data_IF_199409582254
#
_entry.id   IF_199409582254
#
_cell.length_a   1.000
_cell.length_b   1.000
_cell.length_c   1.000
_cell.angle_alpha   90.00
_cell.angle_beta   90.00
_cell.angle_gamma   90.00
#
_symmetry.space_group_name_H-M   'P 1'
#
loop_
_entity.id
_entity.type
_entity.pdbx_description
1 polymer ?
#
# COMPACT_ATOMS: atom_id res chain seq x y z
N UNK A 1 -40.55 10.08 50.05
CA UNK A 1 -40.18 11.18 49.19
C UNK A 1 -39.81 12.20 49.99
N UNK A 2 -39.76 12.64 51.57
CA UNK A 2 -39.06 13.20 51.61
C UNK A 2 -37.26 13.18 52.44
N UNK A 3 -37.27 11.83 52.44
CA UNK A 3 -35.91 11.44 52.63
C UNK A 3 -34.73 11.50 51.12
N UNK A 4 -35.37 11.53 50.08
CA UNK A 4 -34.53 11.21 49.08
C UNK A 4 -34.30 12.91 48.61
N UNK A 5 -35.64 13.96 48.94
CA UNK A 5 -35.40 14.93 48.44
C UNK A 5 -34.10 15.52 49.45
N UNK A 6 -34.17 15.08 51.14
CA UNK A 6 -32.98 15.56 52.08
C UNK A 6 -32.02 14.92 51.83
N UNK A 7 -31.63 13.67 51.12
CA UNK A 7 -29.89 13.45 51.24
C UNK A 7 -29.59 13.98 49.13
N UNK A 8 -30.46 14.31 48.46
CA UNK A 8 -29.75 14.68 47.69
C UNK A 8 -29.74 16.29 47.48
N UNK A 9 -30.38 17.18 48.91
CA UNK A 9 -30.44 18.46 48.93
C UNK A 9 -28.53 18.35 49.81
N UNK A 10 -28.50 17.49 50.53
CA UNK A 10 -27.46 17.68 51.23
C UNK A 10 -25.87 16.91 50.43
N UNK A 11 -26.79 16.25 49.21
CA UNK A 11 -25.42 16.07 48.49
C UNK A 11 -25.25 16.86 47.30
N UNK A 12 -25.99 17.93 46.79
CA UNK A 12 -25.95 18.29 45.67
C UNK A 12 -26.21 20.04 46.14
N UNK A 13 -25.83 20.16 47.60
CA UNK A 13 -26.30 21.55 48.05
C UNK A 13 -25.29 21.99 49.31
N UNK A 14 -24.70 23.28 48.84
CA UNK A 14 -24.13 23.46 50.42
C UNK A 14 -24.41 23.06 51.54
N UNK A 15 -23.67 23.37 52.93
CA UNK A 15 -24.14 23.17 54.07
C UNK A 15 -24.91 24.86 54.16
N UNK A 16 -26.03 24.62 54.55
CA UNK A 16 -26.86 25.91 55.49
C UNK A 16 -27.65 26.33 54.09
N UNK A 17 -27.40 26.21 52.99
CA UNK A 17 -28.52 27.28 51.96
C UNK A 17 -30.08 27.02 52.13
N UNK A 18 -30.57 28.07 51.82
CA UNK A 18 -29.98 29.30 51.02
C UNK A 18 -29.72 30.10 51.80
N UNK A 19 -29.39 30.04 53.16
CA UNK A 19 -28.87 31.72 53.92
C UNK A 19 -27.51 31.36 53.69
N UNK A 20 -26.45 30.44 53.57
CA UNK A 20 -25.09 30.42 53.38
C UNK A 20 -24.36 30.32 52.96
N UNK A 21 -25.02 31.06 51.39
CA UNK A 21 -24.76 31.48 50.33
C UNK A 21 -25.16 32.80 49.88
N UNK A 22 -24.36 33.74 48.74
CA UNK A 22 -24.89 34.65 48.02
C UNK A 22 -26.52 34.39 47.04
N UNK A 23 -26.77 35.42 46.70
CA UNK A 23 -28.41 35.44 45.58
C UNK A 23 -27.96 35.08 44.54
N UNK A 24 -26.79 35.12 43.76
CA UNK A 24 -26.35 34.83 42.46
C UNK A 24 -25.81 33.18 42.54
N UNK A 25 -26.07 32.52 43.19
CA UNK A 25 -25.62 31.12 43.83
C UNK A 25 -26.30 30.04 42.83
N UNK A 26 -27.84 30.30 43.27
CA UNK A 26 -28.28 29.43 42.23
C UNK A 26 -28.08 29.59 40.46
N UNK A 27 -27.87 30.88 40.41
CA UNK A 27 -28.30 31.69 38.58
C UNK A 27 -26.73 31.28 38.00
N UNK A 28 -25.82 31.49 39.21
CA UNK A 28 -24.24 30.79 38.65
C UNK A 28 -24.38 29.66 38.46
N UNK A 29 -24.92 28.51 39.43
CA UNK A 29 -24.76 27.01 39.33
C UNK A 29 -25.13 26.54 38.29
N UNK A 30 -26.33 26.84 37.89
CA UNK A 30 -26.99 26.57 36.71
C UNK A 30 -26.06 26.95 35.34
N UNK A 31 -25.81 27.77 35.45
CA UNK A 31 -24.92 28.23 34.16
C UNK A 31 -23.74 27.64 33.76
N UNK A 32 -23.13 27.71 34.84
CA UNK A 32 -21.95 26.63 35.64
C UNK A 32 -22.46 25.19 35.10
N UNK A 33 -22.91 24.54 35.90
CA UNK A 33 -23.32 23.06 35.50
C UNK A 33 -23.92 22.92 33.84
N UNK A 34 -24.33 24.14 33.23
CA UNK A 34 -25.28 23.51 31.84
C UNK A 34 -23.56 24.32 31.33
N UNK A 35 -22.55 25.02 31.07
CA UNK A 35 -21.54 25.07 30.98
C UNK A 35 -20.45 23.80 30.72
N UNK A 36 -20.17 23.06 32.04
CA UNK A 36 -19.68 21.40 32.00
C UNK A 36 -20.29 20.71 31.58
N UNK A 37 -21.63 20.61 31.52
CA UNK A 37 -22.44 19.12 30.37
C UNK A 37 -22.00 19.73 28.87
N UNK A 38 -22.40 20.85 28.60
CA UNK A 38 -22.00 21.06 26.99
C UNK A 38 -20.50 20.84 27.19
N UNK A 39 -19.85 21.33 27.97
CA UNK A 39 -18.35 20.93 27.68
C UNK A 39 -18.07 18.89 27.46
N UNK A 40 -18.54 18.57 28.42
CA UNK A 40 -18.22 17.10 28.50
C UNK A 40 -18.91 16.48 27.15
N UNK A 41 -20.26 16.59 26.51
CA UNK A 41 -20.99 16.58 25.54
C UNK A 41 -19.87 16.98 24.33
N UNK A 42 -18.99 17.80 24.00
CA UNK A 42 -17.97 18.32 23.11
C UNK A 42 -16.84 17.60 23.48
N UNK A 43 -16.18 16.96 24.82
CA UNK A 43 -15.36 16.58 25.17
C UNK A 43 -15.60 15.05 24.82
N UNK A 44 -16.74 14.37 25.10
CA UNK A 44 -16.98 13.26 24.16
C UNK A 44 -17.17 13.07 23.05
N UNK A 45 -17.73 14.14 22.32
CA UNK A 45 -17.71 13.70 20.28
C UNK A 45 -16.15 14.11 20.12
N UNK A 46 -15.40 14.57 20.82
CA UNK A 46 -14.15 14.45 20.56
C UNK A 46 -13.25 13.51 20.62
N UNK A 47 -13.47 12.65 21.82
CA UNK A 47 -12.95 11.67 22.70
C UNK A 47 -13.22 10.33 21.22
N UNK A 48 -14.56 10.17 20.42
CA UNK A 48 -14.99 9.03 19.54
C UNK A 48 -14.23 10.24 18.30
N UNK A 49 -13.93 10.99 18.03
CA UNK A 49 -12.99 11.55 16.91
C UNK A 49 -11.40 11.58 17.33
N UNK A 50 -11.11 11.19 17.89
CA UNK A 50 -9.70 11.04 18.50
C UNK A 50 -9.46 9.91 18.80
N UNK A 51 -10.22 8.32 18.75
CA UNK A 51 -9.87 7.20 18.90
C UNK A 51 -9.34 6.75 17.69
N UNK A 52 -10.74 6.97 16.51
CA UNK A 52 -11.30 6.98 15.47
C UNK A 52 -9.84 7.50 14.49
N UNK A 53 -9.48 8.82 14.45
CA UNK A 53 -8.41 9.47 13.72
C UNK A 53 -7.24 9.32 14.30
N UNK A 54 -6.56 9.19 15.96
CA UNK A 54 -5.62 8.41 15.97
C UNK A 54 -5.22 7.05 15.39
N UNK A 55 -6.12 6.00 15.37
CA UNK A 55 -6.12 5.02 15.06
C UNK A 55 -5.44 4.80 13.58
N UNK A 56 -6.18 6.07 12.59
CA UNK A 56 -5.45 5.82 11.71
C UNK A 56 -4.55 6.57 11.12
N UNK A 57 -3.94 7.76 12.45
CA UNK A 57 -2.56 7.89 12.37
C UNK A 57 -1.18 6.93 12.66
N UNK A 58 -1.93 6.50 13.49
CA UNK A 58 -0.59 5.24 13.96
C UNK A 58 -0.45 4.16 13.18
N UNK A 59 -1.69 3.48 12.27
CA UNK A 59 -1.86 2.67 11.10
C UNK A 59 -1.01 3.15 9.81
N UNK A 60 -1.48 4.82 9.35
CA UNK A 60 -0.58 4.90 8.55
C UNK A 60 0.69 4.83 8.36
N UNK A 61 1.33 5.31 9.98
CA UNK A 61 2.44 5.74 10.35
C UNK A 61 3.29 4.16 10.11
N UNK A 62 3.10 3.29 10.65
CA UNK A 62 3.50 1.90 10.96
C UNK A 62 3.37 1.30 9.44
N UNK A 63 2.36 1.67 8.67
CA UNK A 63 2.48 0.60 7.23
C UNK A 63 3.53 1.42 6.62
N UNK A 64 3.18 2.64 6.48
CA UNK A 64 4.57 3.61 5.88
C UNK A 64 5.70 3.07 5.80
N UNK A 65 6.17 2.44 7.20
CA UNK A 65 7.23 2.09 7.90
C UNK A 65 7.55 1.07 7.24
N UNK A 66 6.76 0.16 7.19
CA UNK A 66 6.82 -1.59 6.90
C UNK A 66 7.00 -1.37 4.84
N UNK A 67 6.14 -0.90 4.60
CA UNK A 67 5.66 -0.65 3.00
C UNK A 67 6.42 -0.31 2.17
N UNK A 68 7.21 1.18 2.47
CA UNK A 68 7.29 2.00 1.65
C UNK A 68 8.07 1.54 0.26
N UNK A 69 9.50 0.56 0.52
CA UNK A 69 9.99 0.00 -0.52
C UNK A 69 9.35 -0.44 -1.79
N UNK A 70 8.65 -1.37 -1.44
CA UNK A 70 7.86 -2.37 -2.29
C UNK A 70 6.68 -1.45 -3.22
N UNK A 71 6.67 -0.56 -2.97
CA UNK A 71 5.69 0.14 -3.82
C UNK A 71 5.76 0.43 -5.14
N UNK A 72 6.64 1.06 -5.08
CA UNK A 72 7.13 1.42 -6.64
C UNK A 72 7.29 0.19 -7.58
N UNK A 73 8.12 -0.66 -6.98
CA UNK A 73 8.22 -1.69 -7.81
C UNK A 73 7.14 -2.84 -8.13
N UNK A 74 6.01 -3.19 -7.09
CA UNK A 74 4.83 -3.34 -7.61
C UNK A 74 3.78 -2.65 -7.76
N UNK A 75 3.82 -1.31 -8.41
CA UNK A 75 2.59 -0.38 -8.57
C UNK A 75 1.40 -0.92 -8.92
N UNK A 76 1.55 -1.66 -9.95
CA UNK A 76 -0.06 -2.50 -9.88
C UNK A 76 -0.60 -3.62 -9.02
N UNK A 77 0.28 -3.55 -8.81
CA UNK A 77 -0.31 -5.06 -7.62
C UNK A 77 -0.91 -3.96 -6.47
N UNK A 78 -0.28 -3.03 -5.85
CA UNK A 78 -0.66 -2.05 -4.75
C UNK A 78 -1.20 -1.20 -5.34
N UNK A 79 -1.96 -0.71 -6.49
CA UNK A 79 -3.09 0.12 -6.73
C UNK A 79 -4.19 -0.66 -6.85
N UNK A 80 -4.48 -2.17 -7.69
CA UNK A 80 -5.16 -3.08 -7.36
C UNK A 80 -5.85 -3.28 -5.26
N UNK A 81 -4.53 -3.38 -4.73
CA UNK A 81 -4.89 -4.03 -3.20
C UNK A 81 -5.23 -2.33 -2.90
N UNK A 82 -4.85 -1.11 -3.15
CA UNK A 82 -5.55 0.17 -2.29
C UNK A 82 -7.06 0.19 -2.67
N UNK A 83 -8.03 -0.05 -3.92
CA UNK A 83 -9.22 -0.26 -4.23
C UNK A 83 -10.29 -1.37 -3.71
N UNK A 84 -9.21 -2.41 -3.77
CA UNK A 84 -9.96 -3.47 -2.62
C UNK A 84 -10.22 -3.19 -1.05
N UNK A 85 -9.45 -2.60 -0.93
CA UNK A 85 -9.36 -1.80 0.57
C UNK A 85 -10.47 -1.11 1.26
N UNK A 86 -10.06 -0.25 -0.13
CA UNK A 86 -11.45 0.85 0.23
C UNK A 86 -12.81 0.34 -0.34
N UNK A 87 -13.10 -0.40 -1.20
CA UNK A 87 -14.60 -1.14 -1.30
C UNK A 87 -14.84 -1.96 0.07
N UNK A 88 -13.22 -2.58 0.48
CA UNK A 88 -14.01 -3.42 1.95
C UNK A 88 -14.01 -2.43 3.46
N UNK A 89 -13.58 -1.23 3.64
CA UNK A 89 -13.97 0.11 4.20
C UNK A 89 -15.57 0.65 4.12
N UNK A 90 -15.85 0.45 2.66
CA UNK A 90 -16.94 1.24 2.73
C UNK A 90 -17.87 0.18 3.25
N UNK A 91 -17.78 -1.50 2.74
CA UNK A 91 -18.65 -2.45 3.00
C UNK A 91 -18.65 -2.39 4.90
N UNK A 92 -17.51 -2.11 5.11
CA UNK A 92 -17.50 -2.16 6.80
C UNK A 92 -18.58 -0.96 7.09
N UNK A 93 -18.54 0.34 7.23
CA UNK A 93 -19.16 1.34 7.19
C UNK A 93 -20.83 0.81 6.69
N UNK A 94 -20.99 0.28 5.43
CA UNK A 94 -22.50 -0.14 5.21
C UNK A 94 -22.92 -1.02 6.51
N UNK A 95 -22.04 -1.98 6.86
CA UNK A 95 -22.59 -3.21 7.85
C UNK A 95 -22.45 -2.53 8.76
N UNK A 96 -22.42 -1.04 9.70
CA UNK A 96 -22.68 -0.63 10.71
C UNK A 96 -24.05 -1.03 11.11
N UNK A 97 -24.53 -0.45 10.41
CA UNK A 97 -26.36 -0.31 10.52
C UNK A 97 -27.27 -1.56 10.48
N UNK A 98 -26.14 -2.83 10.63
CA UNK A 98 -26.84 -4.32 10.60
C UNK A 98 -26.49 -4.84 11.85
N UNK A 99 -25.15 -4.09 12.54
CA UNK A 99 -24.61 -4.69 13.59
C UNK A 99 -24.86 -4.06 14.74
N UNK A 100 -25.08 -4.65 16.40
CA UNK A 100 -25.34 -4.04 17.37
C UNK A 100 -24.31 -2.95 17.93
N UNK A 101 -25.33 -1.52 18.37
CA UNK A 101 -24.39 -0.30 18.34
C UNK A 101 -23.29 -0.11 19.16
N UNK A 102 -23.25 -1.51 19.99
CA UNK A 102 -21.77 -1.45 20.78
C UNK A 102 -20.57 -1.59 20.00
N UNK A 103 -20.79 -2.31 18.75
CA UNK A 103 -19.65 -2.84 17.80
C UNK A 103 -19.31 -1.47 16.99
N UNK A 104 -20.23 -0.20 16.98
CA UNK A 104 -20.29 0.54 15.99
C UNK A 104 -18.71 1.04 16.43
N UNK A 105 -18.28 1.26 17.15
CA UNK A 105 -16.63 2.37 17.72
C UNK A 105 -15.74 1.27 16.79
N UNK A 106 -15.98 -0.21 17.17
CA UNK A 106 -14.83 -1.17 16.56
C UNK A 106 -14.85 -0.94 14.92
N UNK A 107 -16.08 -0.86 14.77
CA UNK A 107 -16.25 -0.94 12.75
C UNK A 107 -15.64 0.05 12.38
N UNK A 108 -16.08 1.46 12.93
CA UNK A 108 -15.74 2.71 12.40
C UNK A 108 -14.02 2.71 12.60
N UNK A 109 -13.19 2.40 13.60
CA UNK A 109 -11.87 2.82 13.69
C UNK A 109 -11.33 1.40 12.35
N UNK A 110 -11.92 -0.03 12.19
CA UNK A 110 -11.78 -0.91 11.37
C UNK A 110 -11.37 -0.17 9.78
N UNK A 111 -12.77 0.51 9.47
CA UNK A 111 -12.76 1.06 8.49
C UNK A 111 -11.84 2.48 7.88
N UNK A 112 -11.57 3.11 8.78
CA UNK A 112 -10.84 4.02 8.63
C UNK A 112 -9.13 3.50 8.86
N UNK A 113 -8.70 2.64 9.23
CA UNK A 113 -7.53 2.26 9.59
C UNK A 113 -7.59 1.68 7.67
N UNK A 114 -8.42 0.84 7.59
CA UNK A 114 -8.49 0.54 5.86
C UNK A 114 -8.32 1.91 4.96
N UNK A 115 -9.30 2.84 5.41
CA UNK A 115 -8.83 3.90 4.49
C UNK A 115 -7.60 4.78 4.43
N UNK A 116 -7.07 4.86 5.60
CA UNK A 116 -5.81 5.77 5.45
C UNK A 116 -4.79 4.67 5.00
N UNK A 117 -4.27 3.23 4.81
CA UNK A 117 -3.64 2.23 4.21
C UNK A 117 -4.46 2.93 2.62
N UNK A 118 -5.37 3.10 2.12
CA UNK A 118 -5.44 3.09 1.26
C UNK A 118 -5.10 4.45 0.86
N UNK A 119 -4.98 5.68 1.43
CA UNK A 119 -4.38 6.56 1.32
C UNK A 119 -2.93 6.96 0.57
N UNK A 120 -1.95 5.95 1.43
CA UNK A 120 -1.19 5.72 1.00
C UNK A 120 -0.17 4.92 0.03
N UNK A 121 -1.09 3.65 0.11
CA UNK A 121 -0.89 2.52 -0.88
C UNK A 121 -1.84 3.32 -2.79
N UNK A 122 -2.62 4.22 -2.31
CA UNK A 122 -3.40 4.85 -3.56
C UNK A 122 -3.04 6.08 -4.00
N UNK A 123 -2.02 7.08 -3.12
CA UNK A 123 -1.06 8.27 -2.91
C UNK A 123 -0.01 7.68 -3.91
N UNK A 124 0.88 6.65 -3.04
CA UNK A 124 2.24 6.42 -3.88
C UNK A 124 2.04 6.00 -5.36
N UNK A 125 1.44 4.95 -5.23
CA UNK A 125 1.10 4.33 -7.04
C UNK A 125 0.28 5.36 -7.94
N UNK A 126 -0.60 6.22 -7.32
CA UNK A 126 -0.72 7.38 -8.38
C UNK A 126 0.44 7.94 -8.58
N UNK A 127 0.82 8.65 -7.84
CA UNK A 127 3.09 9.19 -7.82
C UNK A 127 3.43 8.74 -8.89
N UNK A 128 3.52 7.32 -8.78
CA UNK A 128 4.68 6.15 -9.88
C UNK A 128 3.91 5.88 -11.08
N UNK A 129 2.61 6.21 -11.15
CA UNK A 129 2.23 5.95 -12.72
C UNK A 129 2.01 7.29 -13.25
N UNK A 130 1.47 8.28 -12.79
CA UNK A 130 1.91 10.21 -13.25
C UNK A 130 3.11 10.27 -13.33
N UNK A 131 4.16 9.84 -12.89
CA UNK A 131 5.77 9.52 -13.41
C UNK A 131 5.77 8.82 -14.70
N UNK A 132 5.33 7.65 -14.72
CA UNK A 132 5.90 6.78 -15.81
C UNK A 132 4.63 7.55 -17.00
N UNK A 133 3.82 8.07 -16.83
CA UNK A 133 2.82 8.77 -18.03
C UNK A 133 3.44 9.90 -18.66
N UNK A 134 4.19 10.72 -17.63
CA UNK A 134 4.72 11.82 -17.27
C UNK A 134 6.07 12.04 -18.59
N UNK A 135 6.20 11.30 -20.00
CA UNK A 135 6.75 11.02 -21.27
C UNK A 135 7.41 12.64 -21.32
N UNK A 136 7.15 14.04 -21.13
CA UNK A 136 7.90 14.96 -21.82
C UNK A 136 8.07 15.61 -20.89
N UNK A 137 8.55 15.46 -19.33
CA UNK A 137 8.48 16.41 -18.23
C UNK A 137 7.39 16.89 -17.54
N UNK A 138 6.93 16.50 -18.35
CA UNK A 138 5.49 17.43 -17.76
C UNK A 138 4.51 16.69 -17.09
N UNK A 139 4.94 15.89 -15.81
CA UNK A 139 4.65 15.51 -14.45
C UNK A 139 3.51 16.59 -13.73
N UNK A 140 3.78 17.88 -13.70
CA UNK A 140 2.29 18.50 -13.29
C UNK A 140 1.58 19.15 -14.24
N UNK A 141 1.42 18.72 -15.61
CA UNK A 141 0.36 18.98 -16.61
C UNK A 141 -0.61 17.30 -16.19
N UNK A 142 0.01 16.48 -16.23
CA UNK A 142 -0.96 14.79 -16.46
C UNK A 142 -2.13 14.93 -14.92
N UNK A 143 -0.76 15.21 -13.85
CA UNK A 143 -1.64 15.46 -12.39
C UNK A 143 -2.62 16.47 -12.21
N UNK A 144 -3.01 17.31 -12.81
CA UNK A 144 -3.38 18.44 -12.84
C UNK A 144 -4.65 17.99 -13.61
N UNK A 145 -4.72 17.50 -15.02
CA UNK A 145 -5.48 16.60 -15.77
C UNK A 145 -6.27 15.74 -14.89
N UNK A 146 -5.70 14.52 -14.65
CA UNK A 146 -5.79 13.32 -13.81
C UNK A 146 -6.63 14.25 -12.76
N UNK A 147 -7.00 15.19 -11.82
CA UNK A 147 -7.38 15.37 -10.73
C UNK A 147 -8.63 16.47 -11.45
N UNK A 148 -8.49 17.15 -12.66
CA UNK A 148 -9.60 17.67 -13.13
C UNK A 148 -10.51 16.45 -13.73
N UNK A 149 -10.32 15.17 -14.16
CA UNK A 149 -11.53 14.57 -14.88
C UNK A 149 -11.88 13.91 -13.16
N UNK A 150 -11.17 13.62 -12.17
CA UNK A 150 -11.63 13.09 -11.19
C UNK A 150 -12.77 14.04 -10.55
N UNK A 151 -12.76 15.74 -10.60
CA UNK A 151 -13.50 16.45 -10.35
C UNK A 151 -14.97 16.48 -10.81
N UNK A 152 -15.06 15.95 -12.19
CA UNK A 152 -15.45 16.22 -13.14
C UNK A 152 -17.06 14.71 -13.01
N UNK A 153 -15.88 13.96 -12.85
CA UNK A 153 -16.57 12.12 -12.60
C UNK A 153 -17.23 12.60 -11.20
N UNK A 154 -16.42 13.14 -10.49
CA UNK A 154 -17.33 13.29 -8.92
C UNK A 154 -18.44 14.31 -8.73
N UNK A 155 -18.38 15.45 -9.78
CA UNK A 155 -19.45 16.29 -9.65
C UNK A 155 -21.13 15.34 -10.53
N UNK A 156 -20.43 14.83 -11.32
CA UNK A 156 -21.53 13.61 -12.05
C UNK A 156 -22.26 12.55 -11.12
N UNK A 157 -21.43 11.73 -10.34
CA UNK A 157 -21.57 10.89 -9.09
C UNK A 157 -22.48 11.69 -7.94
N UNK A 158 -22.03 12.59 -7.48
CA UNK A 158 -22.79 13.42 -6.97
C UNK A 158 -24.70 13.63 -7.37
N UNK A 159 -24.60 14.46 -8.97
CA UNK A 159 -25.87 14.34 -9.15
C UNK A 159 -27.09 12.91 -9.09
N UNK A 160 -26.12 11.84 -9.90
CA UNK A 160 -26.54 10.51 -10.06
C UNK A 160 -26.87 10.16 -8.10
N UNK A 161 -26.34 10.27 -7.24
CA UNK A 161 -26.61 9.93 -5.79
C UNK A 161 -27.61 10.76 -5.08
N UNK A 162 -27.96 12.10 -5.46
CA UNK A 162 -28.97 12.91 -5.41
C UNK A 162 -30.18 11.96 -5.47
N UNK A 163 -30.54 11.58 -7.42
CA UNK A 163 -31.78 10.56 -7.70
C UNK A 163 -31.66 9.29 -7.08
N UNK A 164 -30.67 8.76 -6.62
CA UNK A 164 -30.35 7.49 -6.11
C UNK A 164 -30.90 7.59 -4.63
N UNK A 165 -29.96 8.14 -3.73
CA UNK A 165 -30.84 8.25 -2.48
C UNK A 165 -32.01 8.01 -2.60
N UNK A 166 -32.91 8.35 -2.59
CA UNK A 166 -34.56 8.75 -2.18
C UNK A 166 -35.33 7.23 -2.82
N UNK A 167 -34.60 6.85 -3.96
CA UNK A 167 -34.88 5.38 -3.87
C UNK A 167 -34.34 3.97 -3.42
N UNK A 168 -33.55 4.86 -2.35
CA UNK A 168 -32.70 3.47 -1.35
C UNK A 168 -32.76 4.12 -0.17
N UNK A 169 -33.45 4.89 0.43
CA UNK A 169 -33.10 5.58 2.11
C UNK A 169 -34.33 4.34 2.62
N UNK A 170 -35.26 3.74 2.32
CA UNK A 170 -36.10 3.02 3.19
C UNK A 170 -36.10 1.10 2.76
N UNK A 171 -35.25 1.00 1.87
CA UNK A 171 -34.85 -0.24 1.36
C UNK A 171 -33.73 -0.64 1.34
N UNK A 172 -33.53 -1.25 3.04
CA UNK A 172 -31.94 -1.48 2.58
C UNK A 172 -31.56 -2.73 2.25
N UNK A 173 -32.53 -3.61 1.26
CA UNK A 173 -32.13 -4.80 0.69
C UNK A 173 -31.74 -4.09 -0.97
N UNK A 174 -32.00 -3.17 -1.30
CA UNK A 174 -31.76 -2.85 -2.44
C UNK A 174 -30.05 -1.70 -2.42
N UNK A 175 -29.80 -0.98 -1.22
CA UNK A 175 -28.67 -0.52 -0.80
C UNK A 175 -27.73 -1.68 -1.41
N UNK A 176 -28.14 -2.86 -0.34
CA UNK A 176 -27.07 -3.88 -0.36
C UNK A 176 -26.94 -4.77 -2.52
N UNK A 177 -27.89 -4.55 -2.84
CA UNK A 177 -27.54 -4.93 -4.33
C UNK A 177 -26.93 -4.09 -5.10
N UNK A 178 -27.42 -2.78 -4.16
CA UNK A 178 -26.80 -1.41 -5.54
C UNK A 178 -25.12 -1.34 -5.04
N UNK A 179 -24.70 -1.48 -3.95
CA UNK A 179 -23.38 -1.86 -3.53
C UNK A 179 -22.44 -2.75 -3.68
N UNK A 180 -22.90 -4.79 -3.90
CA UNK A 180 -22.37 -5.56 -4.41
C UNK A 180 -22.43 -5.12 -6.38
N UNK A 181 -23.03 -4.55 -6.83
CA UNK A 181 -23.31 -3.82 -7.98
C UNK A 181 -22.08 -3.23 -8.47
N UNK A 182 -22.25 -1.75 -7.76
CA UNK A 182 -20.97 -1.09 -8.21
C UNK A 182 -19.61 -1.61 -7.34
N UNK A 183 -19.64 -2.04 -6.59
CA UNK A 183 -18.43 -2.83 -5.70
C UNK A 183 -17.69 -3.69 -6.92
N UNK A 184 -18.28 -4.69 -7.64
CA UNK A 184 -18.25 -5.59 -8.53
C UNK A 184 -17.69 -4.78 -9.71
N UNK A 185 -18.19 -3.58 -10.49
CA UNK A 185 -18.33 -2.80 -11.65
C UNK A 185 -16.65 -2.48 -11.25
N UNK A 186 -16.18 -1.95 -9.77
CA UNK A 186 -15.57 -0.79 -9.46
C UNK A 186 -14.34 -1.50 -9.81
N UNK A 187 -13.86 -2.52 -9.21
CA UNK A 187 -13.04 -3.54 -9.31
C UNK A 187 -12.48 -4.32 -10.51
N UNK A 188 -13.73 -4.58 -11.39
CA UNK A 188 -13.34 -4.94 -12.71
C UNK A 188 -13.10 -4.19 -13.52
N UNK A 189 -13.57 -2.39 -13.40
CA UNK A 189 -13.21 -1.88 -14.40
C UNK A 189 -11.88 -1.28 -13.63
N UNK A 190 -11.37 -1.36 -12.59
CA UNK A 190 -10.17 -1.07 -12.15
C UNK A 190 -8.99 -2.15 -12.41
N UNK A 191 -9.64 -3.96 -12.67
CA UNK A 191 -8.52 -4.62 -13.29
C UNK A 191 -8.63 -3.69 -14.94
N UNK A 192 -9.25 -3.41 -15.70
CA UNK A 192 -9.09 -3.13 -16.82
C UNK A 192 -8.15 -2.12 -16.86
N UNK A 193 -8.17 -1.31 -15.98
CA UNK A 193 -7.12 -0.19 -16.13
C UNK A 193 -6.07 -0.24 -15.72
N UNK A 194 -5.47 -1.15 -14.75
CA UNK A 194 -4.27 -1.55 -14.51
C UNK A 194 -3.71 -2.50 -15.12
N UNK A 195 -4.48 -3.09 -16.03
CA UNK A 195 -4.22 -3.74 -17.26
C UNK A 195 -3.74 -3.26 -18.49
N UNK A 196 -4.15 -1.88 -18.99
CA UNK A 196 -3.87 -1.29 -19.95
C UNK A 196 -2.53 -0.28 -19.40
N UNK A 197 -2.25 -0.52 -18.53
CA UNK A 197 -0.48 0.54 -18.15
C UNK A 197 0.27 -0.13 -18.71
N UNK A 198 1.22 0.15 -19.48
CA UNK A 198 2.31 -0.71 -19.89
C UNK A 198 3.89 0.16 -19.71
N UNK A 199 4.20 -0.38 -18.16
CA UNK A 199 5.41 0.27 -17.70
C UNK A 199 6.69 -0.63 -18.34
N UNK A 200 7.50 0.49 -18.57
CA UNK A 200 8.47 -0.12 -19.44
C UNK A 200 9.87 -0.51 -18.66
N UNK A 201 10.25 -0.04 -17.26
CA UNK A 201 11.25 -0.08 -16.50
C UNK A 201 10.79 -1.59 -15.95
N UNK A 202 11.57 -2.17 -16.23
CA UNK A 202 11.71 -3.84 -14.86
C UNK A 202 11.23 -3.99 -13.62
N UNK A 203 10.81 -4.55 -13.39
CA UNK A 203 10.62 -4.94 -12.02
C UNK A 203 10.85 -6.51 -12.15
N UNK A 204 11.20 -7.28 -10.62
CA UNK A 204 11.56 -8.77 -10.79
C UNK A 204 10.50 -9.30 -11.31
N UNK A 205 9.46 -8.93 -11.08
CA UNK A 205 8.30 -10.28 -11.80
C UNK A 205 8.33 -10.17 -13.35
N UNK A 206 8.45 -9.20 -14.00
CA UNK A 206 8.40 -8.51 -15.24
C UNK A 206 9.61 -9.19 -16.33
N UNK A 207 10.89 -9.03 -15.18
CA UNK A 207 12.01 -9.73 -15.72
C UNK A 207 11.91 -10.98 -15.63
N UNK A 208 11.46 -11.74 -14.74
CA UNK A 208 11.34 -13.16 -14.69
C UNK A 208 10.45 -13.73 -15.83
N UNK A 209 9.44 -12.81 -16.13
CA UNK A 209 8.60 -13.40 -17.69
C UNK A 209 9.70 -13.38 -18.62
N UNK A 210 10.03 -11.96 -19.10
CA UNK A 210 10.72 -12.05 -20.16
C UNK A 210 12.03 -12.51 -20.14
N UNK A 211 12.50 -13.11 -18.71
CA UNK A 211 13.75 -14.19 -19.38
C UNK A 211 13.16 -15.53 -19.40
N UNK A 212 12.72 -16.22 -19.09
CA UNK A 212 11.15 -17.44 -19.23
C UNK A 212 11.27 -17.11 -20.56
N UNK A 213 10.35 -16.41 -21.43
CA UNK A 213 10.14 -16.59 -22.73
C UNK A 213 11.50 -16.39 -23.26
N UNK A 214 12.63 -15.87 -23.20
CA UNK A 214 13.57 -16.33 -23.31
C UNK A 214 14.52 -17.16 -23.54
N UNK A 215 14.10 -17.63 -22.34
CA UNK A 215 15.15 -19.57 -22.22
C UNK A 215 14.26 -20.21 -22.98
N UNK A 216 12.82 -20.22 -23.65
CA UNK A 216 12.01 -21.29 -24.52
C UNK A 216 12.04 -20.47 -25.69
N UNK A 217 12.83 -19.32 -26.57
CA UNK A 217 13.01 -19.01 -27.65
C UNK A 217 12.11 -18.44 -28.39
N UNK A 218 10.84 -17.97 -27.12
CA UNK A 218 9.79 -17.21 -27.55
C UNK A 218 9.98 -16.07 -27.38
N UNK A 219 10.70 -15.28 -28.51
CA UNK A 219 10.82 -13.63 -28.72
C UNK A 219 9.77 -13.03 -29.33
N UNK A 220 8.66 -13.24 -29.92
CA UNK A 220 7.88 -12.75 -30.26
C UNK A 220 6.96 -12.25 -28.76
N UNK A 221 7.23 -12.81 -28.04
CA UNK A 221 6.50 -12.17 -26.36
C UNK A 221 7.32 -11.23 -25.60
N UNK A 222 8.28 -10.90 -26.17
CA UNK A 222 9.17 -9.85 -25.30
C UNK A 222 8.78 -8.54 -25.40
N UNK A 223 7.95 -8.29 -26.21
CA UNK A 223 7.38 -6.92 -25.85
C UNK A 223 6.49 -6.28 -24.58
N UNK A 224 7.05 -5.43 -24.68
CA UNK A 224 6.33 -4.66 -22.90
C UNK A 224 4.92 -4.70 -22.84
N UNK A 225 4.12 -4.55 -24.09
CA UNK A 225 2.86 -5.35 -23.87
C UNK A 225 2.09 -6.76 -23.36
N UNK A 226 3.26 -7.44 -24.35
CA UNK A 226 2.78 -9.22 -23.73
C UNK A 226 3.10 -9.19 -22.09
N UNK A 227 4.58 -9.24 -21.55
CA UNK A 227 4.78 -9.20 -20.48
C UNK A 227 4.41 -8.56 -19.48
N UNK A 228 3.67 -7.25 -19.95
CA UNK A 228 3.22 -6.63 -18.60
C UNK A 228 1.38 -6.86 -18.66
N UNK A 229 0.82 -7.86 -19.35
CA UNK A 229 -0.25 -8.28 -19.39
C UNK A 229 -0.09 -9.99 -19.00
N UNK A 230 1.22 -10.45 -18.61
CA UNK A 230 1.77 -11.80 -17.99
C UNK A 230 2.26 -11.69 -16.60
N UNK A 231 2.68 -10.03 -16.98
CA UNK A 231 2.01 -10.02 -14.98
C UNK A 231 1.27 -10.03 -14.19
N UNK A 232 1.55 -10.93 -12.84
CA UNK A 232 0.53 -11.06 -11.67
C UNK A 232 -0.04 -9.56 -11.04
N UNK A 233 -1.12 -9.29 -11.24
CA UNK A 233 -1.45 -8.35 -10.12
C UNK A 233 -2.13 -8.54 -9.43
N UNK A 234 -2.21 -9.58 -8.72
CA UNK A 234 -2.93 -10.16 -7.62
C UNK A 234 -1.90 -10.14 -6.27
N UNK A 235 -1.86 -10.11 -5.31
CA UNK A 235 -1.43 -10.36 -4.21
C UNK A 235 -1.26 -11.55 -3.41
N UNK A 236 -2.86 -11.94 -3.25
CA UNK A 236 -2.77 -13.57 -2.93
C UNK A 236 -2.74 -14.94 -3.90
N UNK A 237 -2.35 -14.40 -5.37
CA UNK A 237 -1.69 -15.65 -6.33
C UNK A 237 -0.46 -15.06 -6.57
N UNK A 238 0.66 -15.99 -6.17
CA UNK A 238 1.78 -16.16 -6.57
C UNK A 238 2.37 -16.97 -7.62
N UNK A 239 2.51 -16.90 -8.66
CA UNK A 239 3.12 -17.45 -9.61
C UNK A 239 4.81 -17.97 -9.83
N UNK A 240 4.83 -18.83 -10.14
CA UNK A 240 6.57 -19.67 -10.26
C UNK A 240 7.27 -18.53 -10.72
N UNK A 241 7.05 -17.21 -11.76
CA UNK A 241 7.51 -16.53 -12.29
C UNK A 241 8.25 -15.26 -11.13
N UNK A 242 7.22 -15.45 -9.91
CA UNK A 242 7.25 -13.83 -8.83
C UNK A 242 8.10 -14.40 -7.81
N UNK A 243 8.01 -15.86 -7.82
CA UNK A 243 9.09 -16.82 -6.84
C UNK A 243 10.67 -16.72 -7.28
N UNK A 244 10.82 -16.50 -8.58
CA UNK A 244 11.99 -16.66 -8.99
C UNK A 244 13.49 -15.50 -8.10
N UNK A 245 12.77 -14.44 -7.96
CA UNK A 245 13.86 -13.57 -7.46
C UNK A 245 13.25 -12.96 -6.13
N UNK A 246 12.24 -13.83 -5.78
CA UNK A 246 11.80 -13.02 -4.37
C UNK A 246 12.97 -13.73 -2.79
N UNK A 247 14.09 -14.13 -2.97
CA UNK A 247 14.85 -14.32 -2.23
C UNK A 247 16.03 -13.81 -2.33
N UNK A 248 16.17 -12.60 -3.56
CA UNK A 248 17.17 -12.43 -3.92
C UNK A 248 17.59 -10.98 -3.43
N UNK A 249 18.74 -10.40 -3.03
CA UNK A 249 19.03 -9.15 -2.23
C UNK A 249 20.22 -8.71 -2.97
N UNK A 250 20.29 -7.61 -2.92
CA UNK A 250 21.32 -6.55 -3.41
C UNK A 250 22.04 -6.00 -2.33
N UNK A 251 23.78 -6.48 -1.78
CA UNK A 251 24.52 -5.97 -0.83
C UNK A 251 25.34 -5.50 -1.41
N UNK A 252 25.96 -4.29 -0.98
CA UNK A 252 27.02 -3.09 -1.18
C UNK A 252 28.72 -4.47 -0.60
N UNK A 253 29.51 -4.08 -1.73
CA UNK A 253 30.90 -5.02 -1.78
C UNK A 253 31.62 -5.45 -0.51
N UNK A 254 31.32 -3.86 0.08
CA UNK A 254 31.98 -3.91 1.59
C UNK A 254 31.75 -5.06 2.31
N UNK A 255 30.59 -5.05 2.51
CA UNK A 255 29.47 -6.04 3.59
C UNK A 255 29.98 -7.31 3.73
N UNK A 256 30.51 -7.47 2.56
CA UNK A 256 30.74 -9.41 2.19
C UNK A 256 31.98 -9.87 3.04
N UNK A 257 31.92 -10.89 3.73
CA UNK A 257 33.39 -11.43 4.18
C UNK A 257 34.23 -12.26 3.52
N UNK A 258 35.07 -12.32 3.43
CA UNK A 258 36.24 -12.73 2.21
C UNK A 258 36.35 -14.08 2.41
N UNK A 259 35.33 -15.32 3.28
CA UNK A 259 35.35 -16.51 3.13
C UNK A 259 34.20 -17.25 2.44
N UNK A 260 33.43 -16.33 1.44
CA UNK A 260 32.15 -16.63 1.39
C UNK A 260 33.06 -17.10 -0.38
N UNK A 261 32.70 -18.33 -0.42
CA UNK A 261 32.78 -19.15 -2.14
C UNK A 261 31.72 -18.41 -2.94
N UNK A 262 31.92 -17.78 -4.09
CA UNK A 262 31.10 -16.95 -4.82
C UNK A 262 30.60 -17.95 -5.99
N UNK A 263 29.68 -18.19 -6.70
CA UNK A 263 29.59 -18.82 -7.85
C UNK A 263 29.74 -18.28 -8.77
N UNK A 264 30.16 -16.92 -9.05
CA UNK A 264 30.73 -16.23 -10.52
C UNK A 264 31.27 -14.82 -9.67
N UNK A 265 32.38 -14.26 -9.69
CA UNK A 265 33.45 -13.61 -9.71
C UNK A 265 33.74 -13.04 -11.24
N UNK A 266 32.72 -12.02 -11.66
CA UNK A 266 33.68 -11.45 -12.50
C UNK A 266 33.87 -9.25 -12.10
N UNK A 267 35.11 -8.86 -12.26
CA UNK A 267 35.32 -8.04 -11.46
C UNK A 267 34.31 -6.46 -10.97
N UNK A 268 33.15 -6.87 -11.83
CA UNK A 268 31.73 -6.02 -11.11
C UNK A 268 30.31 -6.14 -10.81
N UNK A 269 30.36 -7.76 -10.24
CA UNK A 269 29.57 -8.26 -9.25
C UNK A 269 29.60 -9.68 -8.81
N UNK A 270 29.21 -9.82 -7.45
CA UNK A 270 29.57 -11.32 -7.18
C UNK A 270 28.11 -11.79 -6.93
N UNK A 271 27.41 -12.79 -7.32
CA UNK A 271 26.41 -13.72 -7.08
C UNK A 271 27.00 -15.05 -6.11
N UNK A 272 25.93 -14.65 -5.32
CA UNK A 272 26.21 -16.09 -3.72
C UNK A 272 25.25 -16.48 -3.72
N UNK A 273 25.10 -17.84 -3.63
CA UNK A 273 23.46 -18.67 -3.09
C UNK A 273 24.05 -19.28 -1.77
N UNK A 274 23.40 -18.82 -0.47
CA UNK A 274 23.31 -19.55 0.38
C UNK A 274 22.96 -20.93 0.76
N UNK A 275 23.15 -22.05 1.62
CA UNK A 275 22.76 -22.81 1.67
C UNK A 275 20.77 -23.03 2.25
N UNK A 276 20.11 -22.31 2.83
CA UNK A 276 18.76 -21.75 2.65
C UNK A 276 18.40 -21.19 1.19
N UNK A 277 18.95 -21.49 0.28
CA UNK A 277 18.86 -21.01 -1.04
C UNK A 277 18.40 -19.43 -1.11
N UNK A 278 18.80 -18.66 -0.18
CA UNK A 278 18.78 -16.99 -0.67
C UNK A 278 20.15 -16.59 -1.14
N UNK A 279 19.10 -15.61 -2.52
CA UNK A 279 20.35 -14.87 -3.38
C UNK A 279 20.87 -13.81 -2.97
N UNK A 280 21.93 -13.78 -3.23
CA UNK A 280 22.46 -12.35 -3.21
C UNK A 280 22.92 -12.15 -3.87
N UNK A 281 23.21 -10.84 -4.34
CA UNK A 281 23.79 -10.08 -5.48
C UNK A 281 24.98 -9.09 -5.04
N UNK A 282 25.90 -8.96 -5.31
CA UNK A 282 26.90 -8.05 -4.31
C UNK A 282 27.52 -7.20 -5.72
N UNK A 283 27.35 -6.01 -5.72
CA UNK A 283 27.92 -4.53 -6.87
C UNK A 283 29.29 -3.49 -6.27
N UNK A 284 29.32 -3.51 -7.28
CA UNK A 284 31.07 -2.49 -6.75
C UNK A 284 30.21 -1.04 -6.64
N UNK A 285 30.47 0.07 -5.89
CA UNK A 285 29.57 1.28 -6.14
C UNK A 285 29.27 2.04 -6.96
N UNK A 286 28.32 2.61 -7.24
CA UNK A 286 27.80 3.60 -8.61
C UNK A 286 27.19 1.75 -9.82
N UNK A 287 25.86 1.69 -8.79
CA UNK A 287 25.01 0.90 -9.37
C UNK A 287 24.57 1.07 -10.84
N UNK A 288 25.11 0.86 -11.80
CA UNK A 288 24.07 1.55 -13.20
C UNK A 288 23.34 0.55 -13.57
N UNK A 289 21.96 0.45 -13.45
CA UNK A 289 21.03 -0.61 -13.37
C UNK A 289 20.93 -1.33 -14.64
N UNK A 290 22.05 -1.31 -15.80
CA UNK A 290 22.61 -1.96 -16.62
C UNK A 290 23.06 -3.50 -16.25
N UNK A 291 23.98 -3.02 -14.84
CA UNK A 291 24.36 -4.05 -14.18
C UNK A 291 23.47 -5.13 -13.38
N UNK A 292 22.93 -4.01 -12.69
CA UNK A 292 21.48 -4.80 -12.04
C UNK A 292 21.09 -5.72 -12.39
N UNK A 293 20.84 -5.32 -14.22
CA UNK A 293 20.13 -6.64 -15.10
C UNK A 293 20.57 -7.61 -15.33
N UNK A 294 22.02 -7.23 -15.67
CA UNK A 294 23.09 -8.32 -15.85
C UNK A 294 23.35 -9.54 -14.57
N UNK A 295 23.51 -8.81 -13.30
CA UNK A 295 23.15 -9.84 -12.48
C UNK A 295 22.47 -10.36 -11.94
N UNK A 296 21.28 -9.99 -12.18
CA UNK A 296 20.06 -10.70 -12.51
C UNK A 296 19.79 -12.12 -13.35
N UNK A 297 20.49 -11.30 -14.91
CA UNK A 297 20.21 -12.57 -15.67
C UNK A 297 21.37 -14.01 -15.46
N UNK A 298 22.51 -13.50 -15.09
CA UNK A 298 23.44 -14.54 -14.69
C UNK A 298 22.50 -15.16 -13.54
N UNK A 299 22.04 -14.56 -12.24
CA UNK A 299 21.14 -15.38 -11.37
C UNK A 299 19.94 -16.34 -11.69
N UNK A 300 19.17 -15.55 -12.46
CA UNK A 300 18.31 -16.63 -13.86
C UNK A 300 18.85 -17.60 -14.22
N UNK A 301 20.21 -17.59 -14.90
CA UNK A 301 20.72 -18.72 -15.62
C UNK A 301 21.28 -19.99 -14.76
N UNK A 302 21.63 -19.46 -13.40
CA UNK A 302 22.26 -20.04 -12.35
C UNK A 302 20.95 -21.23 -12.06
N UNK A 303 20.05 -20.92 -11.61
CA UNK A 303 18.90 -21.15 -11.21
C UNK A 303 18.06 -21.79 -12.37
N UNK A 304 18.35 -22.09 -13.57
CA UNK A 304 18.06 -22.88 -14.38
C UNK A 304 19.04 -24.05 -14.92
N UNK A 305 19.85 -23.57 -14.94
CA UNK A 305 21.12 -24.25 -15.29
C UNK A 305 21.62 -24.12 -16.51
N UNK A 306 21.17 -22.93 -16.99
CA UNK A 306 21.69 -22.58 -18.32
C UNK A 306 22.80 -21.83 -18.55
N UNK A 307 23.58 -21.92 -19.34
CA UNK A 307 24.53 -21.20 -19.80
C UNK A 307 24.00 -19.99 -21.35
N UNK A 308 23.08 -19.85 -21.69
CA UNK A 308 22.51 -19.10 -22.28
C UNK A 308 22.65 -18.05 -22.09
N UNK A 309 22.22 -16.80 -20.57
CA UNK A 309 22.21 -16.11 -20.45
C UNK A 309 23.66 -15.56 -19.92
N UNK A 310 24.67 -16.07 -19.64
CA UNK A 310 26.02 -15.31 -19.74
C UNK A 310 26.77 -15.25 -20.86
N UNK A 311 26.41 -15.68 -21.56
CA UNK A 311 27.14 -16.14 -22.91
C UNK A 311 26.18 -14.58 -24.53
N UNK A 312 24.79 -14.54 -23.90
CA UNK A 312 23.93 -14.10 -24.51
C UNK A 312 23.84 -12.48 -23.94
N UNK A 313 24.05 -11.94 -23.11
CA UNK A 313 23.97 -10.93 -22.60
C UNK A 313 23.43 -9.62 -23.43
N UNK A 314 25.01 -9.61 -24.37
CA UNK A 314 24.41 -8.44 -24.82
C UNK A 314 23.33 -8.32 -26.03
N UNK A 315 23.16 -10.08 -26.94
CA UNK A 315 21.89 -9.79 -27.23
C UNK A 315 20.70 -9.99 -26.50
N UNK A 316 20.68 -10.56 -25.35
CA UNK A 316 19.46 -10.23 -24.19
C UNK A 316 19.28 -8.19 -24.16
N UNK A 317 20.17 -7.71 -24.11
CA UNK A 317 20.17 -6.59 -23.94
C UNK A 317 19.40 -5.74 -25.36
N UNK A 318 20.10 -5.69 -26.49
CA UNK A 318 19.43 -5.60 -27.23
C UNK A 318 17.63 -5.87 -27.60
N UNK A 319 17.72 -7.09 -26.92
CA UNK A 319 16.20 -7.13 -27.30
C UNK A 319 15.14 -6.80 -26.64
N UNK A 320 15.81 -6.54 -25.31
CA UNK A 320 14.98 -5.57 -24.80
C UNK A 320 15.04 -3.93 -25.05
N UNK A 321 15.62 -3.67 -25.63
CA UNK A 321 15.45 -2.21 -26.07
C UNK A 321 14.92 -2.15 -27.67
N UNK A 322 14.89 -2.88 -28.40
CA UNK A 322 13.99 -3.06 -29.76
C UNK A 322 12.53 -3.58 -29.24
N UNK A 323 12.23 -4.49 -27.84
CA UNK A 323 11.01 -4.20 -27.54
C UNK A 323 9.98 -3.02 -26.73
N UNK A 324 11.21 -1.96 -26.91
CA UNK A 324 10.66 -1.17 -26.15
C UNK A 324 10.83 -0.59 -24.59
N UNK A 325 11.80 -1.50 -24.16
CA UNK A 325 12.18 -1.83 -22.41
C UNK A 325 13.02 -0.30 -22.37
N UNK A 326 12.49 -0.50 -21.07
CA UNK A 326 13.88 1.08 -20.27
C UNK A 326 14.90 0.63 -19.56
N UNK A 327 16.29 0.39 -19.76
CA UNK A 327 17.14 0.09 -18.86
C UNK A 327 17.89 1.21 -18.04
N UNK A 328 17.22 2.60 -18.20
CA UNK A 328 18.25 3.48 -17.50
C UNK A 328 17.90 3.37 -16.08
N UNK A 329 16.60 2.42 -15.81
CA UNK A 329 15.79 2.44 -14.62
C UNK A 329 15.64 0.95 -14.40
N UNK A 330 16.00 0.75 -12.96
CA UNK A 330 15.45 -0.66 -12.57
C UNK A 330 13.99 -0.42 -11.19
N UNK A 331 13.45 -0.86 -11.01
CA UNK A 331 12.77 -0.68 -9.91
C UNK A 331 12.79 -1.96 -8.95
N UNK A 332 14.01 -2.38 -8.28
CA UNK A 332 13.86 -3.33 -7.90
C UNK A 332 14.15 -3.23 -5.95
N UNK A 333 12.80 -3.43 -5.13
CA UNK A 333 12.39 -3.25 -4.05
C UNK A 333 13.91 -3.06 -2.83
N UNK A 334 14.96 -3.97 -2.56
CA UNK A 334 15.74 -4.49 -1.74
C UNK A 334 17.08 -4.55 -2.29
N UNK A 335 17.67 -2.87 -1.87
CA UNK A 335 18.88 -2.90 -1.89
C UNK A 335 18.84 -2.64 -0.44
N UNK A 336 19.90 -3.83 0.73
CA UNK A 336 20.07 -4.20 1.84
C UNK A 336 20.72 -2.71 2.26
N UNK A 337 20.29 -1.76 2.79
CA UNK A 337 21.35 -0.54 3.90
C UNK A 337 22.06 -1.57 5.14
N UNK A 338 23.16 -1.10 5.16
CA UNK A 338 24.37 -2.16 5.74
C UNK A 338 24.03 -2.73 6.74
N UNK A 339 23.12 -2.07 7.74
CA UNK A 339 22.83 -2.69 8.85
C UNK A 339 22.56 -4.06 9.62
N UNK A 340 22.11 -4.78 8.15
CA UNK A 340 21.17 -6.35 8.80
C UNK A 340 21.97 -7.43 8.38
N UNK A 341 23.61 -6.80 8.00
CA UNK A 341 24.59 -7.69 7.93
C UNK A 341 25.38 -7.74 9.23
N UNK A 342 25.37 -6.91 10.13
CA UNK A 342 25.99 -6.26 11.17
C UNK A 342 25.51 -7.20 12.30
N UNK A 343 24.81 -7.65 12.58
CA UNK A 343 24.13 -9.10 13.36
C UNK A 343 24.72 -10.08 12.64
N UNK A 344 26.31 -10.39 13.38
CA UNK A 344 27.33 -11.65 13.47
C UNK A 344 26.14 -12.75 14.21
N UNK A 345 25.00 -12.59 15.02
CA UNK A 345 25.08 -14.55 15.20
C UNK A 345 24.28 -14.96 14.28
N UNK A 346 23.69 -14.45 13.38
CA UNK A 346 22.98 -15.41 12.05
C UNK A 346 23.77 -15.97 11.32
N UNK A 347 24.93 -15.96 10.77
CA UNK A 347 26.37 -16.30 10.80
C UNK A 347 26.82 -17.59 11.02
N UNK A 348 26.83 -17.32 12.25
CA UNK A 348 27.39 -18.22 13.00
C UNK A 348 26.87 -19.57 13.38
N UNK A 349 26.01 -20.18 12.67
CA UNK A 349 25.27 -21.32 12.89
C UNK A 349 25.70 -22.17 11.84
N UNK A 350 26.11 -21.93 10.92
CA UNK A 350 26.89 -22.89 9.97
C UNK A 350 28.28 -23.39 9.97
N UNK A 351 28.38 -24.41 11.79
CA UNK A 351 29.28 -25.58 11.42
C UNK A 351 28.49 -26.89 11.72
#
# INVERSE_FOLDING_TARGET
>A
MNSIRSTLKRALLPNGFPSSVSDDYLEYQFWDSLQAFCSSIMNNLATQAILKEGTSIVASLVFATIQSTGMDSNCKTWRMFADLLNDAAILIDLSCNVWPKHYFIFLQCSSVILRSLVGIAGGATRAALTQHQAKCNNMADVSAKDQSQERIVNLFALLCSLLIIPLVSDRSLFTWILFYLFSISHVYCNYKAIRAVRMQIFNAKRLAIFLDHFHHNEFDKLSVKTINLEENIWFFQQNDSDRVFQKTRFVKRDSIPDAIESNHCDGKFHVFIDLNSNCFISISNESEPILMIESLCFLFGLLKQSDKFQKNFNKICLLMRENGWDLSAVLFAEMIDDDAMTNKEHLNKIE
#
